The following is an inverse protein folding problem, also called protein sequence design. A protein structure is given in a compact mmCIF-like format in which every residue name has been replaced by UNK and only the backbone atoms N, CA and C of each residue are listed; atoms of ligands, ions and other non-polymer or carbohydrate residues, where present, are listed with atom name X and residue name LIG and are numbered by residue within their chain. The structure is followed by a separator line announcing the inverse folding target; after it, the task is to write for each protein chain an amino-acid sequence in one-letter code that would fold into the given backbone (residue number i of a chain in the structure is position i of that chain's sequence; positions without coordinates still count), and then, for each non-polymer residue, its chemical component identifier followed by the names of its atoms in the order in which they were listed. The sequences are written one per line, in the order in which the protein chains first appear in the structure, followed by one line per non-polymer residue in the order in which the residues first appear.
data_IF_359909308119
#
_entry.id   IF_359909308119
#
_cell.length_a   1.000
_cell.length_b   1.000
_cell.length_c   1.000
_cell.angle_alpha   90.00
_cell.angle_beta   90.00
_cell.angle_gamma   90.00
#
_symmetry.space_group_name_H-M   'P 1'
#
loop_
_entity.id
_entity.type
_entity.pdbx_description
1 polymer ?
#
# COMPACT_ATOMS: atom_id res chain seq x y z
N UNK A 1 3.16 -11.06 20.13
CA UNK A 1 3.21 -10.19 20.81
C UNK A 1 1.63 -9.87 21.46
N UNK A 2 1.20 -9.62 20.25
CA UNK A 2 -0.57 -9.13 20.29
C UNK A 2 -1.34 -11.10 20.76
N UNK A 3 -1.33 -11.69 20.72
CA UNK A 3 -1.27 -13.55 21.08
C UNK A 3 -1.20 -13.44 22.46
N UNK A 4 -0.13 -12.99 22.81
CA UNK A 4 0.67 -13.08 24.56
C UNK A 4 -0.33 -12.35 25.46
N UNK A 5 -0.73 -11.05 24.11
CA UNK A 5 -1.72 -9.77 25.46
C UNK A 5 -3.09 -10.11 25.20
N UNK A 6 -3.79 -10.95 24.40
CA UNK A 6 -5.36 -11.01 24.67
C UNK A 6 -5.34 -12.76 24.67
N UNK A 7 -4.57 -13.82 24.58
CA UNK A 7 -4.70 -15.18 25.06
C UNK A 7 -5.61 -15.27 23.73
N UNK A 8 -5.63 -14.88 22.37
CA UNK A 8 -6.67 -15.24 21.43
C UNK A 8 -5.06 -15.75 19.83
N UNK A 9 -5.07 -16.65 19.74
CA UNK A 9 -4.37 -17.08 18.48
C UNK A 9 -4.45 -16.70 17.54
N UNK A 10 -3.36 -16.09 16.36
CA UNK A 10 -3.81 -15.43 15.16
C UNK A 10 -3.15 -16.66 14.37
N UNK A 11 -3.60 -16.66 12.60
CA UNK A 11 -3.16 -17.67 11.61
C UNK A 11 -3.34 -16.01 11.08
N UNK A 12 -2.08 -15.86 10.61
CA UNK A 12 -1.56 -15.02 9.66
C UNK A 12 -1.02 -15.67 8.48
N UNK A 13 -1.21 -15.09 7.47
CA UNK A 13 -1.69 -15.66 6.23
C UNK A 13 -1.31 -14.06 4.83
N UNK A 14 0.24 -14.34 4.54
CA UNK A 14 0.62 -13.60 3.62
C UNK A 14 0.42 -14.31 1.95
N UNK A 15 -0.36 -13.11 0.98
CA UNK A 15 -0.99 -13.60 -0.11
C UNK A 15 -0.76 -12.71 -1.00
N UNK A 16 -1.18 -12.64 -2.47
CA UNK A 16 -1.28 -11.54 -3.10
C UNK A 16 -2.35 -10.61 -2.68
N UNK A 17 -1.97 -9.62 -2.84
CA UNK A 17 -3.16 -8.50 -2.52
C UNK A 17 -4.46 -7.91 -2.90
N UNK A 18 -5.09 -8.63 -4.22
CA UNK A 18 -6.53 -8.77 -4.84
C UNK A 18 -7.07 -10.01 -4.19
N UNK A 19 -6.22 -10.81 -4.06
CA UNK A 19 -6.44 -12.30 -3.23
C UNK A 19 -7.10 -11.91 -1.34
N UNK A 20 -6.18 -11.42 -0.60
CA UNK A 20 -6.42 -10.72 -0.01
C UNK A 20 -7.39 -10.01 0.57
N UNK A 21 -7.93 -9.13 0.18
CA UNK A 21 -9.23 -8.23 -0.91
C UNK A 21 -10.66 -9.03 -0.31
N UNK A 22 -10.31 -9.86 -1.62
CA UNK A 22 -11.31 -11.18 -1.92
C UNK A 22 -11.82 -12.03 -0.93
N UNK A 23 -11.08 -12.41 -0.17
CA UNK A 23 -10.88 -13.39 0.94
C UNK A 23 -11.79 -12.48 2.41
N UNK A 24 -11.08 -10.98 2.57
CA UNK A 24 -11.67 -10.04 3.32
C UNK A 24 -12.66 -9.94 2.98
N UNK A 25 -13.56 -9.47 1.65
CA UNK A 25 -15.34 -9.63 1.51
C UNK A 25 -16.00 -10.17 1.59
N UNK A 26 -15.38 -11.81 0.88
CA UNK A 26 -16.24 -13.26 1.82
C UNK A 26 -16.25 -13.81 3.00
N UNK A 27 -15.05 -12.76 3.66
CA UNK A 27 -15.33 -13.37 5.17
C UNK A 27 -14.56 -14.63 5.48
N UNK A 28 -13.75 -14.63 4.96
CA UNK A 28 -13.20 -15.62 4.86
C UNK A 28 -11.73 -15.63 5.94
N UNK A 29 -11.42 -13.91 6.47
CA UNK A 29 -10.76 -13.34 6.93
C UNK A 29 -11.25 -12.67 7.77
N UNK A 30 -10.98 -12.47 9.60
CA UNK A 30 -11.29 -11.08 10.83
C UNK A 30 -10.63 -10.10 10.27
N UNK A 31 -9.63 -10.06 9.63
CA UNK A 31 -8.60 -8.65 9.38
C UNK A 31 -7.73 -8.46 8.71
N UNK A 32 -7.62 -7.82 7.86
CA UNK A 32 -6.78 -6.93 7.04
C UNK A 32 -5.99 -6.19 7.54
N UNK A 33 -4.75 -6.08 7.53
CA UNK A 33 -3.45 -5.54 7.83
C UNK A 33 -2.76 -4.51 6.76
N UNK A 34 -1.67 -3.37 6.77
CA UNK A 34 -1.26 -2.60 6.13
C UNK A 34 -2.53 -1.90 5.02
N UNK A 35 -3.50 -1.69 5.48
CA UNK A 35 -4.64 -1.13 5.04
C UNK A 35 -4.71 0.02 4.65
N UNK A 36 -5.05 0.74 3.90
CA UNK A 36 -4.82 2.25 3.19
C UNK A 36 -6.20 2.58 3.42
N UNK A 37 -6.72 3.75 4.07
CA UNK A 37 -8.13 4.11 4.24
C UNK A 37 -8.36 4.96 3.19
N UNK A 38 -9.56 4.21 2.07
CA UNK A 38 -10.47 5.58 1.36
C UNK A 38 -11.81 5.55 1.83
N UNK A 39 -12.16 6.24 0.86
CA UNK A 39 -14.09 6.92 0.92
C UNK A 39 -14.60 5.16 0.59
N UNK A 40 -14.55 4.53 -0.50
CA UNK A 40 -14.45 3.32 -1.28
C UNK A 40 -14.30 2.25 -0.12
N UNK A 41 -13.56 2.05 0.76
CA UNK A 41 -13.61 1.04 1.54
C UNK A 41 -13.81 1.68 2.69
N UNK A 42 -14.26 2.51 3.08
CA UNK A 42 -14.93 3.19 4.47
C UNK A 42 -16.73 2.10 4.12
N UNK A 43 -16.63 2.18 3.15
CA UNK A 43 -18.53 1.67 3.06
C UNK A 43 -18.24 0.13 3.18
N UNK A 44 -17.34 -0.59 3.18
CA UNK A 44 -16.56 -1.80 3.23
C UNK A 44 -16.68 -2.45 4.44
N UNK A 45 -15.56 -1.27 4.88
CA UNK A 45 -14.82 -1.65 6.40
C UNK A 45 -14.76 -0.55 7.16
N UNK A 46 -14.72 -1.38 8.52
CA UNK A 46 -14.21 -0.55 9.96
C UNK A 46 -12.60 -0.58 10.07
N UNK A 47 -12.09 0.56 10.30
CA UNK A 47 -10.41 0.94 10.77
C UNK A 47 -10.01 0.81 12.05
N UNK A 48 -8.84 0.04 12.46
CA UNK A 48 -8.60 0.46 13.37
C UNK A 48 -8.26 2.24 13.67
N UNK A 49 -7.39 2.98 14.50
CA UNK A 49 -6.10 4.20 14.49
C UNK A 49 -5.57 3.84 13.56
N UNK A 50 -4.66 4.56 12.72
CA UNK A 50 -3.36 4.31 12.09
C UNK A 50 -2.23 4.10 13.18
N UNK A 51 -1.39 3.38 12.40
CA UNK A 51 -0.66 2.67 13.26
C UNK A 51 0.72 2.93 12.57
N UNK A 52 0.83 3.34 11.26
CA UNK A 52 2.18 3.52 10.52
C UNK A 52 1.63 4.27 9.49
N UNK A 53 2.58 4.98 8.85
CA UNK A 53 2.77 6.41 7.99
C UNK A 53 3.38 5.79 6.51
N UNK A 54 3.18 5.67 5.47
CA UNK A 54 3.69 5.78 4.31
C UNK A 54 4.26 6.57 3.14
N UNK A 55 5.09 7.20 2.74
CA UNK A 55 5.01 8.01 1.56
C UNK A 55 4.95 7.31 0.16
N UNK A 56 4.10 7.72 -0.39
CA UNK A 56 3.69 7.00 -2.21
C UNK A 56 4.42 8.04 -2.87
N UNK A 57 5.34 7.73 -3.48
CA UNK A 57 6.02 8.94 -4.64
C UNK A 57 5.60 8.26 -5.57
N UNK A 58 5.66 9.47 -6.85
CA UNK A 58 6.08 8.81 -8.48
C UNK A 58 7.72 8.61 -8.55
N UNK A 59 7.63 7.82 -9.30
CA UNK A 59 9.32 7.41 -9.68
C UNK A 59 9.18 7.76 -11.26
N UNK A 60 10.50 8.15 -11.60
CA UNK A 60 10.25 8.55 -13.16
C UNK A 60 11.61 7.99 -13.80
N UNK A 61 11.99 7.60 -14.86
CA UNK A 61 13.32 7.57 -15.35
C UNK A 61 14.03 9.00 -15.38
N UNK A 62 15.03 9.53 -14.92
CA UNK A 62 16.12 10.45 -14.52
C UNK A 62 15.64 11.21 -15.31
N UNK A 63 15.80 10.24 -17.02
CA UNK A 63 16.29 11.25 -18.27
C UNK A 63 14.73 11.95 -18.91
N UNK A 64 13.88 11.66 -18.37
CA UNK A 64 12.37 12.00 -18.29
C UNK A 64 12.72 13.66 -17.01
N UNK A 65 12.35 15.14 -18.00
CA UNK A 65 12.16 16.41 -17.43
C UNK A 65 10.87 16.63 -16.89
N UNK A 66 10.51 17.29 -15.85
CA UNK A 66 9.21 17.81 -16.77
C UNK A 66 8.43 17.62 -15.56
N UNK A 67 8.17 16.40 -15.08
CA UNK A 67 7.31 15.47 -14.24
C UNK A 67 7.54 15.93 -12.63
N UNK A 68 6.66 16.59 -12.17
CA UNK A 68 6.65 17.59 -10.92
C UNK A 68 5.49 17.50 -10.23
N UNK A 69 4.43 17.17 -10.61
CA UNK A 69 2.87 16.93 -10.09
C UNK A 69 2.11 16.05 -10.71
N UNK A 70 0.97 15.68 -10.41
CA UNK A 70 0.05 15.00 -10.71
C UNK A 70 -0.09 15.43 -12.32
N UNK A 71 -0.72 16.90 -12.88
CA UNK A 71 -0.97 17.36 -13.67
C UNK A 71 0.17 16.86 -15.03
N UNK A 72 0.87 16.74 -14.86
CA UNK A 72 2.22 16.15 -15.35
C UNK A 72 2.69 15.12 -16.08
N UNK A 73 2.19 14.47 -15.25
CA UNK A 73 1.64 12.68 -16.01
C UNK A 73 0.63 12.48 -16.95
N UNK A 74 0.17 13.53 -17.23
CA UNK A 74 -0.64 13.24 -18.28
C UNK A 74 0.03 13.05 -19.61
N UNK A 75 -0.15 11.95 -20.71
CA UNK A 75 0.91 11.57 -21.99
C UNK A 75 1.74 10.65 -21.44
N UNK A 76 1.72 10.17 -19.96
CA UNK A 76 2.64 8.95 -19.61
C UNK A 76 1.50 8.03 -18.94
N UNK A 77 2.25 7.03 -19.74
CA UNK A 77 1.73 5.64 -18.85
C UNK A 77 2.15 5.30 -17.55
N UNK A 78 1.60 5.48 -16.71
CA UNK A 78 1.91 4.93 -15.25
C UNK A 78 1.65 3.96 -14.64
N UNK A 79 3.09 2.73 -14.29
CA UNK A 79 2.61 1.51 -13.50
C UNK A 79 2.33 1.74 -12.13
N UNK A 80 1.41 0.97 -11.89
CA UNK A 80 0.16 0.54 -10.89
C UNK A 80 0.18 -0.98 -10.16
N UNK A 81 -0.07 -0.86 -9.12
CA UNK A 81 -0.37 -1.96 -8.95
C UNK A 81 -2.05 -2.37 -9.09
N UNK A 82 -2.33 -3.42 -9.65
CA UNK A 82 -3.96 -3.58 -9.75
C UNK A 82 -4.43 -3.71 -8.09
N UNK A 83 -5.43 -2.65 -8.00
CA UNK A 83 -6.51 -2.50 -6.96
C UNK A 83 -6.00 -2.12 -5.60
N UNK A 84 -4.77 -1.41 -6.03
CA UNK A 84 -4.21 -0.77 -5.08
C UNK A 84 -4.32 0.52 -5.15
N UNK A 85 -4.69 1.90 -3.81
CA UNK A 85 -4.93 2.91 -3.88
C UNK A 85 -4.07 3.85 -4.53
N UNK A 86 -3.26 3.88 -5.34
CA UNK A 86 -2.55 4.59 -6.24
C UNK A 86 -3.49 4.72 -7.55
N UNK A 87 -3.53 3.60 -8.32
CA UNK A 87 -4.81 3.79 -9.20
C UNK A 87 -6.01 4.14 -8.91
N UNK A 88 -6.78 4.22 -7.74
CA UNK A 88 -8.10 4.85 -7.37
C UNK A 88 -7.43 5.96 -7.02
N UNK A 89 -6.40 7.02 -6.43
CA UNK A 89 -5.76 8.08 -6.61
C UNK A 89 -5.89 8.94 -7.83
N UNK A 90 -4.85 8.06 -8.93
CA UNK A 90 -4.35 8.82 -9.85
C UNK A 90 -6.23 9.03 -10.74
N UNK A 91 -6.97 8.13 -10.93
CA UNK A 91 -8.10 8.16 -11.92
C UNK A 91 -8.89 9.00 -11.44
N UNK A 92 -9.15 9.15 -9.83
CA UNK A 92 -9.45 10.16 -9.32
C UNK A 92 -8.89 11.92 -9.86
N UNK A 93 -7.99 11.51 -10.25
CA UNK A 93 -7.31 12.90 -10.86
C UNK A 93 -7.13 13.18 -12.27
N UNK A 94 -8.28 12.43 -12.99
CA UNK A 94 -8.45 12.29 -14.08
C UNK A 94 -6.69 11.84 -15.16
N UNK A 95 -5.80 11.31 -14.30
CA UNK A 95 -5.14 10.46 -15.29
C UNK A 95 -5.47 9.01 -15.12
N UNK A 96 -5.66 8.72 -16.71
CA UNK A 96 -6.21 7.65 -17.75
C UNK A 96 -5.38 6.80 -17.91
N UNK A 97 -4.62 7.35 -18.12
CA UNK A 97 -2.85 6.01 -19.14
C UNK A 97 -2.55 5.22 -17.95
N UNK A 98 -3.16 4.33 -16.98
CA UNK A 98 -2.57 3.43 -16.11
C UNK A 98 -2.45 1.91 -16.26
N UNK A 99 -1.13 1.48 -16.25
CA UNK A 99 -0.77 -0.03 -16.54
C UNK A 99 -0.69 -0.78 -15.44
N UNK A 100 -1.89 -1.23 -14.98
CA UNK A 100 -1.62 -2.35 -14.10
C UNK A 100 -1.03 -3.85 -14.06
N UNK A 101 -0.02 -3.74 -13.08
CA UNK A 101 0.12 -5.19 -12.33
C UNK A 101 0.47 -5.60 -11.67
N UNK A 102 0.42 -7.18 -11.26
CA UNK A 102 0.06 -7.54 -10.14
C UNK A 102 1.05 -7.53 -9.07
N UNK A 103 2.15 -7.15 -9.27
CA UNK A 103 2.76 -6.76 -7.80
C UNK A 103 3.85 -5.89 -8.11
N UNK A 104 4.42 -4.86 -6.80
CA UNK A 104 5.90 -4.25 -6.71
C UNK A 104 7.04 -4.24 -7.84
N UNK A 105 7.58 -5.88 -7.67
CA UNK A 105 8.04 -6.47 -8.42
C UNK A 105 8.15 -6.34 -9.87
N UNK A 106 6.81 -6.88 -10.08
CA UNK A 106 6.28 -6.82 -11.53
C UNK A 106 6.82 -5.37 -12.53
N UNK A 107 6.33 -4.27 -11.64
CA UNK A 107 6.27 -2.69 -12.06
C UNK A 107 7.63 -2.33 -12.20
N UNK A 108 9.17 -2.86 -11.07
CA UNK A 108 9.86 -2.54 -11.07
C UNK A 108 10.55 -3.43 -12.26
N UNK A 109 10.14 -4.51 -12.85
CA UNK A 109 10.64 -5.50 -13.70
C UNK A 109 10.22 -4.91 -14.79
N UNK A 110 9.35 -4.38 -15.24
CA UNK A 110 8.66 -3.70 -16.52
C UNK A 110 9.40 -2.34 -16.55
N UNK A 111 9.43 -1.76 -15.29
CA UNK A 111 10.43 -0.15 -15.55
C UNK A 111 12.12 -0.72 -15.87
N UNK A 112 12.72 -1.46 -15.34
CA UNK A 112 14.00 -2.36 -15.23
C UNK A 112 14.08 -2.83 -17.36
N UNK A 113 13.06 -2.71 -17.81
CA UNK A 113 13.02 -3.32 -19.00
C UNK A 113 12.60 -2.54 -20.25
N UNK A 114 12.35 -1.25 -19.71
CA UNK A 114 11.98 0.35 -20.37
C UNK A 114 10.52 0.05 -20.88
N UNK A 115 9.58 -0.73 -20.77
CA UNK A 115 8.23 -1.05 -21.11
C UNK A 115 7.76 -0.17 -20.26
N UNK A 116 7.91 0.47 -19.10
CA UNK A 116 7.53 1.65 -18.59
C UNK A 116 8.48 2.63 -18.02
N UNK A 117 8.21 4.40 -18.18
CA UNK A 117 9.28 5.18 -17.75
C UNK A 117 9.09 5.67 -16.49
N UNK A 118 7.66 5.66 -15.88
CA UNK A 118 7.00 6.27 -15.09
C UNK A 118 6.33 5.23 -13.75
N UNK A 119 6.38 5.35 -12.60
CA UNK A 119 5.39 4.46 -11.83
C UNK A 119 5.35 4.73 -10.31
N UNK A 120 4.22 4.36 -9.87
CA UNK A 120 3.90 4.66 -8.48
C UNK A 120 3.98 3.79 -7.42
N UNK A 121 4.27 3.70 -6.19
CA UNK A 121 4.26 2.46 -5.35
C UNK A 121 4.46 2.95 -3.94
N UNK A 122 4.22 2.31 -2.97
CA UNK A 122 5.19 2.25 -1.73
C UNK A 122 6.47 2.95 -1.76
N UNK A 123 7.26 3.59 -1.08
CA UNK A 123 8.50 4.03 -0.94
C UNK A 123 9.40 3.01 -0.31
N UNK A 124 9.31 2.28 0.33
CA UNK A 124 10.04 1.48 1.12
C UNK A 124 10.45 0.14 0.00
N UNK A 125 9.44 -0.15 -0.60
CA UNK A 125 9.32 -0.96 -1.64
C UNK A 125 9.80 -1.40 -2.95
N UNK A 126 9.65 0.13 -2.99
CA UNK A 126 10.44 1.42 -4.59
C UNK A 126 12.03 1.05 -4.41
N UNK A 127 12.30 1.07 -3.12
CA UNK A 127 14.01 1.44 -3.08
C UNK A 127 14.49 -0.07 -2.87
N UNK A 128 13.89 -0.88 -2.32
CA UNK A 128 14.12 -2.21 -2.10
C UNK A 128 14.13 -2.99 -4.13
N UNK A 129 13.07 -3.09 -4.56
CA UNK A 129 13.06 -3.49 -5.57
C UNK A 129 14.23 -2.84 -6.78
N UNK A 130 14.11 -0.84 -6.84
CA UNK A 130 15.47 -0.66 -7.54
C UNK A 130 16.66 -0.98 -7.07
N UNK A 131 17.33 -1.38 -5.82
CA UNK A 131 18.67 -1.44 -5.57
C UNK A 131 18.71 -3.37 -6.02
N UNK A 132 17.37 -3.90 -5.65
CA UNK A 132 17.36 -5.53 -5.97
C UNK A 132 18.21 -5.75 -7.75
N UNK A 133 17.45 -4.78 -8.39
CA UNK A 133 17.44 -5.32 -9.72
C UNK A 133 18.57 -4.29 -10.47
N UNK A 134 19.39 -3.56 -9.58
CA UNK A 134 20.31 -2.44 -10.41
C UNK A 134 20.38 -1.39 -11.19
N UNK A 135 19.02 -0.70 -11.05
CA UNK A 135 18.73 0.34 -11.57
C UNK A 135 18.07 1.29 -10.94
N UNK A 136 18.49 1.33 -9.55
CA UNK A 136 18.47 3.08 -8.62
C UNK A 136 18.97 3.76 -9.24
N UNK A 137 19.80 4.15 -9.69
CA UNK A 137 20.80 5.16 -10.57
C UNK A 137 19.92 5.99 -12.11
N UNK A 138 18.94 4.39 -12.57
CA UNK A 138 17.92 5.17 -13.48
C UNK A 138 16.77 5.84 -13.46
N UNK A 139 16.20 5.65 -12.23
CA UNK A 139 14.96 5.86 -11.60
C UNK A 139 15.37 7.32 -10.52
N UNK A 140 14.33 8.25 -10.61
CA UNK A 140 14.40 9.21 -9.28
C UNK A 140 12.95 9.63 -8.82
N UNK A 141 12.84 9.36 -7.35
CA UNK A 141 12.08 9.93 -6.91
C UNK A 141 11.28 11.44 -7.21
N UNK A 142 10.30 11.37 -8.15
CA UNK A 142 10.06 13.21 -8.45
C UNK A 142 9.26 13.81 -7.75
N UNK A 143 8.06 13.49 -7.02
CA UNK A 143 7.43 14.24 -6.15
C UNK A 143 6.74 12.61 -5.35
N UNK A 144 5.50 13.01 -4.17
CA UNK A 144 5.15 12.19 -3.26
C UNK A 144 3.69 12.23 -4.14
N UNK A 145 3.16 11.66 -4.13
CA UNK A 145 2.00 11.45 -4.70
C UNK A 145 0.59 11.85 -3.67
N UNK A 146 1.58 10.72 -2.41
CA UNK A 146 0.05 11.63 -0.93
C UNK A 146 1.39 10.77 0.02
N UNK A 147 1.27 10.59 1.21
CA UNK A 147 1.20 10.08 2.83
C UNK A 147 -0.38 9.31 2.87
N UNK A 148 0.38 8.13 2.68
CA UNK A 148 -0.49 6.97 3.75
C UNK A 148 -0.61 6.59 4.71
N UNK A 149 -1.65 5.95 5.21
CA UNK A 149 -1.82 6.01 6.65
C UNK A 149 -1.98 4.28 6.51
N UNK A 150 -1.20 3.40 7.54
CA UNK A 150 -1.54 2.32 6.87
C UNK A 150 -2.32 2.01 8.87
N UNK A 151 -3.93 0.96 8.31
CA UNK A 151 -4.76 0.63 9.52
C UNK A 151 -4.71 -0.81 9.36
N UNK A 152 -5.46 -1.34 10.61
CA UNK A 152 -6.19 -3.19 10.20
C UNK A 152 -7.82 -2.17 9.84
N UNK A 153 -8.51 -3.00 9.80
CA UNK A 153 -9.17 -3.09 8.84
C UNK A 153 -9.91 -4.35 8.86
N UNK A 154 -11.49 -4.67 9.63
CA UNK A 154 -12.24 -5.60 9.90
C UNK A 154 -13.86 -5.53 8.96
N UNK A 155 -14.27 -6.18 8.41
CA UNK A 155 -15.75 -6.15 7.88
C UNK A 155 -17.10 -4.76 8.40
N UNK A 156 -17.33 -4.57 7.94
CA UNK A 156 -18.12 -3.14 8.13
C UNK A 156 -19.35 -3.79 8.99
N UNK A 157 -19.62 -2.78 10.23
CA UNK A 157 -20.38 -3.33 11.20
C UNK A 157 -20.22 -4.43 12.21
N UNK A 158 -18.72 -4.85 12.26
CA UNK A 158 -17.96 -5.74 13.01
C UNK A 158 -16.97 -5.23 14.29
N UNK A 159 -18.23 -4.46 15.10
CA UNK A 159 -17.79 -3.52 16.41
C UNK A 159 -16.59 -4.48 17.34
N UNK A 160 -17.22 -5.48 17.23
CA UNK A 160 -16.74 -6.75 18.36
C UNK A 160 -15.33 -7.06 17.55
N UNK A 161 -14.93 -7.27 16.62
CA UNK A 161 -13.90 -7.45 16.25
C UNK A 161 -12.61 -6.36 16.05
N UNK A 162 -13.50 -5.65 15.81
CA UNK A 162 -12.77 -3.93 16.00
C UNK A 162 -11.96 -3.30 16.96
N UNK A 163 -13.10 -4.21 18.21
CA UNK A 163 -12.76 -3.72 19.65
C UNK A 163 -11.50 -4.52 20.24
N UNK A 164 -11.29 -5.81 19.33
CA UNK A 164 -10.83 -6.82 20.22
C UNK A 164 -9.56 -6.34 19.13
N UNK A 165 -9.28 -6.37 18.28
CA UNK A 165 -8.09 -6.04 17.33
C UNK A 165 -7.49 -4.89 18.29
N UNK A 166 -7.91 -3.82 18.27
CA UNK A 166 -7.19 -2.26 18.53
C UNK A 166 -7.16 -2.46 20.38
N UNK A 167 -8.17 -3.31 21.05
CA UNK A 167 -7.83 -3.68 22.76
C UNK A 167 -7.05 -4.14 23.07
N UNK A 168 -6.20 -5.39 21.89
CA UNK A 168 -5.05 -6.05 22.06
C UNK A 168 -3.78 -5.03 21.70
N UNK A 169 -3.71 -4.17 20.63
CA UNK A 169 -3.08 -3.61 20.43
C UNK A 169 -2.52 -2.47 21.38
N UNK A 170 -3.79 -1.85 22.21
CA UNK A 170 -3.18 -0.91 22.99
C UNK A 170 -2.66 -1.50 24.34
N UNK A 171 -2.69 -2.90 24.32
CA UNK A 171 -1.83 -3.63 25.69
C UNK A 171 -0.36 -3.69 25.70
N UNK A 172 -0.08 -3.35 24.14
CA UNK A 172 1.17 -3.56 24.11
C UNK A 172 1.99 -1.71 24.34
N UNK A 173 3.12 -2.05 25.24
CA UNK A 173 3.42 -1.06 25.66
C UNK A 173 4.32 -0.09 24.41
N UNK A 174 4.62 1.14 24.63
CA UNK A 174 5.92 1.68 24.06
C UNK A 174 7.24 1.20 24.43
N UNK A 175 7.46 0.52 25.19
CA UNK A 175 8.59 -0.24 25.55
C UNK A 175 8.79 -1.50 24.58
N UNK A 176 7.89 -1.91 24.36
CA UNK A 176 7.56 -3.49 23.64
C UNK A 176 7.78 -3.07 22.09
N UNK A 177 6.86 -2.32 21.56
CA UNK A 177 7.01 -1.62 20.25
C UNK A 177 8.47 -1.64 20.09
N UNK A 178 9.07 -0.58 20.64
CA UNK A 178 10.80 -0.46 20.20
C UNK A 178 11.75 -1.44 20.20
N UNK A 179 10.95 -2.45 21.20
CA UNK A 179 11.92 -3.62 20.83
C UNK A 179 11.56 -4.63 19.40
N UNK A 180 10.58 -4.39 18.97
CA UNK A 180 10.29 -5.26 17.60
C UNK A 180 10.70 -4.32 16.49
N UNK A 181 10.82 -2.93 16.37
CA UNK A 181 11.76 -2.25 15.37
C UNK A 181 13.01 -2.54 15.31
#
# INVERSE_FOLDING_TARGET
LWEKKTGVAVDLKAMDWGEAKRIMQEGGADVIDTFLRTPEREQLYDFTPPYARIEVPVFADKNLGGIADVSSLQGFTVGVKAGDAVGEQLSGQGIDSLKEYPSYEAIVQAARDQEIKVFSIDQPAAIYYLYKYNIADQFRQSFVLYTGEFHRAVQKNRADMLNLVQGGFDRISSREHRAIE
#
